data_IF_686270309500
#
_entry.id   IF_686270309500
#
_cell.length_a   1.000
_cell.length_b   1.000
_cell.length_c   1.000
_cell.angle_alpha   90.00
_cell.angle_beta   90.00
_cell.angle_gamma   90.00
#
_symmetry.space_group_name_H-M   'P 1'
#
loop_
_entity.id
_entity.type
_entity.pdbx_description
1 polymer ?
#
# COMPACT_ATOMS: atom_id res chain seq x y z
N UNK A 1 -9.48 22.16 -10.80
CA UNK A 1 -8.41 21.11 -11.12
C UNK A 1 -7.09 20.84 -11.02
N UNK A 2 -6.93 19.68 -9.97
CA UNK A 2 -5.74 19.49 -10.20
C UNK A 2 -5.16 19.50 -11.40
N UNK A 3 -3.68 19.66 -11.42
CA UNK A 3 -2.84 19.54 -12.39
C UNK A 3 -2.30 17.82 -12.29
N UNK A 4 -1.99 17.27 -13.34
CA UNK A 4 -1.04 16.05 -13.82
C UNK A 4 0.00 15.73 -12.34
N UNK A 5 0.96 17.01 -12.36
CA UNK A 5 1.96 17.05 -11.43
C UNK A 5 1.28 16.82 -10.01
N UNK A 6 0.44 17.37 -9.62
CA UNK A 6 0.01 17.61 -8.05
C UNK A 6 -0.71 16.29 -8.02
N UNK A 7 -1.84 15.90 -9.39
CA UNK A 7 -1.84 14.13 -9.22
C UNK A 7 -0.70 13.31 -8.93
N UNK A 8 0.51 13.63 -9.50
CA UNK A 8 1.52 12.34 -9.45
C UNK A 8 2.04 12.81 -8.38
N UNK A 9 2.94 14.04 -7.46
CA UNK A 9 3.16 14.08 -6.41
C UNK A 9 1.69 12.99 -5.10
N UNK A 10 0.67 13.07 -5.33
CA UNK A 10 -0.15 12.70 -4.19
C UNK A 10 -0.15 11.69 -4.54
N UNK A 11 0.14 10.64 -5.45
CA UNK A 11 -0.14 9.37 -5.62
C UNK A 11 0.23 8.15 -4.93
N UNK A 12 0.95 8.44 -4.22
CA UNK A 12 1.95 6.96 -3.45
C UNK A 12 0.87 7.45 -1.84
N UNK A 13 0.50 8.74 -1.42
CA UNK A 13 -0.40 8.50 0.11
C UNK A 13 -2.05 8.03 -0.57
N UNK A 14 -2.17 8.18 -1.92
CA UNK A 14 -3.83 7.73 -2.40
C UNK A 14 -3.31 6.33 -2.73
N UNK A 15 -2.46 5.50 -2.99
CA UNK A 15 -2.69 4.57 -3.11
C UNK A 15 -2.21 3.62 -1.79
N UNK A 16 -1.67 4.16 -0.64
CA UNK A 16 -1.36 4.21 0.61
C UNK A 16 -3.07 4.23 1.35
N UNK A 17 -3.72 5.05 0.98
CA UNK A 17 -4.81 5.03 1.53
C UNK A 17 -5.12 6.75 2.50
N UNK A 18 -4.00 6.97 2.51
CA UNK A 18 -3.58 8.21 3.48
C UNK A 18 -4.08 9.57 3.31
N UNK A 19 -4.74 9.65 2.15
CA UNK A 19 -5.54 11.07 2.12
C UNK A 19 -6.71 11.15 2.93
N UNK A 20 -6.99 12.50 3.13
CA UNK A 20 -8.18 12.84 3.74
C UNK A 20 -9.41 12.62 2.89
N UNK A 21 -10.34 12.47 3.07
CA UNK A 21 -11.63 12.37 2.39
C UNK A 21 -12.19 13.43 0.79
N UNK A 22 -11.58 14.48 1.27
CA UNK A 22 -11.52 16.13 -0.01
C UNK A 22 -10.62 15.69 -0.51
N UNK A 23 -9.57 14.82 -0.37
CA UNK A 23 -8.58 14.86 -1.10
C UNK A 23 -8.74 14.11 -2.15
N UNK A 24 -9.20 12.48 -1.48
CA UNK A 24 -9.84 11.35 -2.47
C UNK A 24 -10.61 11.63 -3.34
N UNK A 25 -11.56 13.12 -3.38
CA UNK A 25 -12.98 13.88 -4.05
C UNK A 25 -11.73 14.34 -5.55
N UNK A 26 -10.72 15.50 -4.88
CA UNK A 26 -10.10 15.60 -5.75
C UNK A 26 -9.60 15.09 -6.82
N UNK A 27 -8.59 13.78 -6.51
CA UNK A 27 -8.15 12.81 -6.80
C UNK A 27 -8.90 11.81 -8.02
N UNK A 28 -10.05 11.26 -7.30
CA UNK A 28 -11.18 11.12 -8.01
C UNK A 28 -11.67 11.63 -9.65
N UNK A 29 -12.24 12.91 -9.22
CA UNK A 29 -12.18 13.98 -10.00
C UNK A 29 -11.17 13.76 -11.34
N UNK A 30 -9.92 14.16 -10.96
CA UNK A 30 -9.07 14.43 -11.62
C UNK A 30 -8.82 13.13 -12.32
N UNK A 31 -8.92 11.43 -12.17
CA UNK A 31 -8.67 10.41 -12.48
C UNK A 31 -10.33 10.37 -13.79
N UNK A 32 -11.19 10.86 -13.47
CA UNK A 32 -12.42 10.82 -14.21
C UNK A 32 -11.91 11.75 -15.65
N UNK A 33 -11.42 12.62 -15.15
CA UNK A 33 -11.00 13.33 -16.72
C UNK A 33 -9.32 13.26 -17.67
N UNK A 34 -8.79 12.76 -16.86
CA UNK A 34 -7.64 12.05 -17.24
C UNK A 34 -7.18 10.81 -17.37
N UNK A 35 -6.87 10.56 -18.91
CA UNK A 35 -6.66 8.96 -19.21
C UNK A 35 -5.28 8.49 -18.58
N UNK A 36 -4.12 9.68 -19.01
CA UNK A 36 -2.70 9.57 -18.73
C UNK A 36 -2.85 8.89 -17.14
N UNK A 37 -3.03 10.18 -16.54
CA UNK A 37 -3.00 9.78 -14.75
C UNK A 37 -3.53 8.34 -14.36
N UNK A 38 -5.16 7.88 -15.01
CA UNK A 38 -5.68 6.75 -14.92
C UNK A 38 -5.11 5.84 -15.62
N UNK A 39 -3.66 5.80 -16.32
CA UNK A 39 -3.38 4.69 -16.67
C UNK A 39 -1.65 4.90 -16.14
N UNK A 40 -1.29 5.67 -15.43
CA UNK A 40 -0.19 5.61 -14.30
C UNK A 40 -0.61 5.14 -12.63
N UNK A 41 -1.88 4.80 -12.47
CA UNK A 41 -2.00 4.69 -11.26
C UNK A 41 -2.50 3.72 -11.22
N UNK A 42 -3.06 2.65 -12.48
CA UNK A 42 -3.07 1.34 -12.81
C UNK A 42 -1.52 0.59 -12.82
N UNK A 43 -1.00 1.10 -13.03
CA UNK A 43 0.41 0.92 -13.46
C UNK A 43 1.12 0.73 -11.72
N UNK A 44 0.87 1.32 -11.42
CA UNK A 44 1.72 1.45 -9.83
C UNK A 44 0.82 0.63 -8.88
N UNK A 45 -0.71 0.57 -9.14
CA UNK A 45 -1.29 -0.92 -8.58
C UNK A 45 -0.65 -2.15 -8.99
N UNK A 46 -0.68 -2.52 -10.15
CA UNK A 46 0.12 -3.58 -11.11
C UNK A 46 1.54 -3.45 -9.75
N UNK A 47 2.34 -2.58 -10.09
CA UNK A 47 3.59 -2.99 -9.43
C UNK A 47 3.22 -3.51 -8.23
N UNK A 48 2.81 -2.95 -7.48
CA UNK A 48 2.50 -3.33 -5.66
C UNK A 48 1.73 -4.51 -5.27
N UNK A 49 0.85 -5.04 -6.58
CA UNK A 49 0.77 -6.26 -6.68
C UNK A 49 1.49 -7.13 -7.08
N UNK A 50 2.28 -7.35 -7.71
CA UNK A 50 3.29 -7.66 -8.40
C UNK A 50 4.66 -7.85 -6.85
N UNK A 51 4.61 -6.92 -6.37
CA UNK A 51 5.88 -6.81 -5.03
C UNK A 51 5.15 -7.73 -3.91
N UNK A 52 3.73 -7.45 -3.74
CA UNK A 52 3.22 -8.21 -2.52
C UNK A 52 2.68 -9.73 -3.10
N UNK A 53 2.85 -10.12 -4.29
CA UNK A 53 2.63 -11.29 -4.93
C UNK A 53 4.12 -12.05 -4.84
N UNK A 54 5.18 -11.27 -4.62
CA UNK A 54 6.53 -11.95 -4.81
C UNK A 54 6.26 -12.91 -2.99
N UNK A 55 7.15 -14.43 -2.95
CA UNK A 55 7.15 -15.33 -1.86
C UNK A 55 8.30 -14.61 -0.96
N UNK A 56 7.31 -14.24 0.24
CA UNK A 56 8.23 -13.90 1.21
C UNK A 56 9.09 -15.23 1.44
N UNK A 57 10.74 -15.02 1.30
CA UNK A 57 11.64 -16.11 1.68
C UNK A 57 11.48 -16.35 3.14
N UNK A 58 11.18 -17.75 3.79
CA UNK A 58 11.10 -18.06 5.28
C UNK A 58 12.02 -17.49 5.98
N UNK A 59 11.54 -16.38 7.30
CA UNK A 59 12.60 -15.89 8.06
C UNK A 59 13.18 -17.13 8.99
N UNK A 60 14.44 -17.22 8.67
CA UNK A 60 14.92 -18.83 9.74
C UNK A 60 14.73 -18.02 10.95
N UNK A 61 14.22 -18.87 11.86
CA UNK A 61 13.78 -19.10 13.20
C UNK A 61 12.67 -18.35 13.83
N UNK A 62 11.56 -18.41 12.30
CA UNK A 62 10.60 -17.72 12.93
C UNK A 62 9.73 -18.85 14.17
N UNK A 63 9.89 -20.44 13.34
CA UNK A 63 9.17 -21.13 14.43
C UNK A 63 9.38 -21.23 15.86
N UNK A 64 11.02 -20.96 16.04
CA UNK A 64 11.90 -21.09 17.06
C UNK A 64 11.47 -19.70 17.79
N UNK A 65 11.04 -18.58 17.28
CA UNK A 65 11.04 -17.65 18.01
C UNK A 65 9.38 -17.76 18.56
N UNK A 66 8.44 -18.31 17.85
CA UNK A 66 7.03 -18.90 18.07
C UNK A 66 6.79 -19.74 19.34
N UNK A 67 7.59 -20.44 19.79
CA UNK A 67 7.71 -21.45 20.74
C UNK A 67 8.41 -20.57 21.86
N UNK A 68 9.57 -19.98 21.39
CA UNK A 68 9.95 -19.33 23.18
C UNK A 68 8.65 -18.24 23.22
N UNK A 69 8.26 -17.04 22.26
CA UNK A 69 6.97 -16.75 23.02
C UNK A 69 6.12 -17.15 23.42
N UNK A 70 5.55 -18.60 23.03
CA UNK A 70 5.23 -19.85 23.40
C UNK A 70 5.19 -19.62 25.31
N UNK A 71 5.88 -20.14 25.20
CA UNK A 71 6.76 -20.77 26.43
C UNK A 71 6.33 -19.69 27.77
N UNK A 72 6.99 -18.28 27.20
CA UNK A 72 7.08 -17.05 27.78
C UNK A 72 5.21 -16.84 28.39
N UNK A 73 4.41 -16.61 27.81
CA UNK A 73 2.98 -16.63 28.06
C UNK A 73 2.66 -17.54 28.78
N UNK A 74 3.09 -19.26 28.79
CA UNK A 74 2.73 -20.12 29.79
C UNK A 74 3.45 -19.81 31.44
N UNK A 75 4.20 -19.34 31.55
CA UNK A 75 4.95 -19.08 32.63
C UNK A 75 4.61 -17.80 33.54
N UNK A 76 4.24 -16.69 32.64
CA UNK A 76 3.11 -15.23 33.22
C UNK A 76 1.81 -15.72 33.10
N UNK A 77 1.35 -16.98 33.30
CA UNK A 77 0.28 -17.23 33.61
C UNK A 77 0.20 -18.59 35.14
#
# INVERSE_FOLDING_TARGET
MLTCKEQVARSSDYLDGQLSFREKLMVRHHLMFCPNCRRFIRQMKLMQATLKALPEEPEEGVDALAERLAEQRRKDL
#
